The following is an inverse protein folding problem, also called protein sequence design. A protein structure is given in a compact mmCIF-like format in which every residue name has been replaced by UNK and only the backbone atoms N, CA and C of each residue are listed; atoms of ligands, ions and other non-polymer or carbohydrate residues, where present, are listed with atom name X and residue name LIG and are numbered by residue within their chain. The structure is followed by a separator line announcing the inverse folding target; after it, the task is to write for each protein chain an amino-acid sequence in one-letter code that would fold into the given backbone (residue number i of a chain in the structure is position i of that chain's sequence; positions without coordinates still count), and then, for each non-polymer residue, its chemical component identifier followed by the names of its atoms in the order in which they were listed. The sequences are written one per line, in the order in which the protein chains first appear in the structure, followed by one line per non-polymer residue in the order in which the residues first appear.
data_IF_740924914936
#
_entry.id   IF_740924914936
#
_cell.length_a   1.000
_cell.length_b   1.000
_cell.length_c   1.000
_cell.angle_alpha   90.00
_cell.angle_beta   90.00
_cell.angle_gamma   90.00
#
_symmetry.space_group_name_H-M   'P 1'
#
loop_
_entity.id
_entity.type
_entity.pdbx_description
1 polymer ?
#
# COMPACT_ATOMS: atom_id res chain seq x y z
N UNK A 1 11.23 15.84 11.84
CA UNK A 1 11.25 15.07 10.97
C UNK A 1 10.20 14.64 9.84
N UNK A 2 9.40 15.35 10.53
CA UNK A 2 8.02 15.33 9.57
C UNK A 2 8.32 16.11 8.39
N UNK A 3 8.95 17.26 8.82
CA UNK A 3 9.13 18.80 8.14
C UNK A 3 9.75 18.23 6.87
N UNK A 4 10.94 17.60 6.83
CA UNK A 4 11.42 17.28 5.97
C UNK A 4 10.95 16.35 4.59
N UNK A 5 9.88 15.19 5.02
CA UNK A 5 8.81 14.69 4.20
C UNK A 5 7.79 15.17 3.57
N UNK A 6 7.53 16.40 4.17
CA UNK A 6 6.48 17.27 3.65
C UNK A 6 7.09 18.55 3.10
N UNK A 7 8.27 18.41 3.06
CA UNK A 7 8.77 19.55 1.75
C UNK A 7 9.32 19.20 0.67
N UNK A 8 9.62 17.53 0.95
CA UNK A 8 9.64 16.58 -0.02
C UNK A 8 8.58 15.96 -1.50
N UNK A 9 7.50 16.28 -0.17
CA UNK A 9 6.33 15.92 -0.90
C UNK A 9 5.85 16.96 -1.67
N UNK A 10 6.05 18.57 -1.34
CA UNK A 10 5.70 19.44 -1.66
C UNK A 10 6.52 19.85 -2.68
N UNK A 11 7.78 19.36 -3.38
CA UNK A 11 8.52 19.19 -4.27
C UNK A 11 8.15 18.46 -5.32
N UNK A 12 7.59 16.97 -5.30
CA UNK A 12 7.13 16.26 -6.12
C UNK A 12 5.75 16.59 -6.49
N UNK A 13 5.31 17.26 -5.77
CA UNK A 13 3.59 17.40 -5.83
C UNK A 13 2.27 16.76 -6.61
N UNK A 14 3.08 14.89 -5.58
CA UNK A 14 2.05 13.99 -5.42
C UNK A 14 0.94 13.78 -4.81
N UNK A 15 0.21 13.68 -5.25
CA UNK A 15 -1.24 13.40 -4.36
C UNK A 15 -1.06 12.50 -3.21
N UNK A 16 -1.30 12.83 -2.18
CA UNK A 16 -1.29 12.58 -0.78
C UNK A 16 -2.36 12.34 -0.07
N UNK A 17 -2.63 11.44 1.07
CA UNK A 17 -3.32 11.33 1.70
C UNK A 17 -3.29 11.38 3.22
N UNK A 18 -3.82 12.53 4.19
CA UNK A 18 -3.54 13.22 5.29
C UNK A 18 -4.23 13.08 6.07
N UNK A 19 -4.37 12.49 7.34
CA UNK A 19 -5.08 12.40 8.89
C UNK A 19 -4.67 13.61 9.63
N UNK A 20 -5.96 14.14 9.93
CA UNK A 20 -5.61 15.38 10.94
C UNK A 20 -6.36 14.68 11.62
N UNK A 21 -5.71 14.58 12.92
CA UNK A 21 -5.97 14.15 14.40
C UNK A 21 -6.98 14.74 15.47
N UNK A 22 -6.83 16.41 15.30
CA UNK A 22 -7.83 17.22 15.63
C UNK A 22 -9.56 16.78 15.33
N UNK A 23 -9.24 17.02 13.83
CA UNK A 23 -11.05 16.65 13.11
C UNK A 23 -11.28 15.26 13.13
N UNK A 24 -10.20 14.44 13.20
CA UNK A 24 -10.50 13.11 13.45
C UNK A 24 -11.01 12.44 11.85
N UNK A 25 -10.27 13.19 10.75
CA UNK A 25 -10.60 12.90 9.24
C UNK A 25 -9.51 13.09 8.22
N UNK A 26 -9.43 12.16 7.06
CA UNK A 26 -9.06 11.82 6.05
C UNK A 26 -9.34 12.94 5.21
N UNK A 27 -7.82 13.46 4.55
CA UNK A 27 -8.06 14.03 3.47
C UNK A 27 -7.57 13.54 2.65
N UNK A 28 -8.07 13.03 1.07
CA UNK A 28 -8.09 12.40 0.01
C UNK A 28 -7.46 13.25 -0.99
N UNK A 29 -6.67 12.84 -2.11
CA UNK A 29 -6.03 13.80 -2.76
C UNK A 29 -4.98 14.51 -2.93
N UNK A 30 -5.11 15.07 -1.47
CA UNK A 30 -4.28 16.42 -1.36
C UNK A 30 -3.33 16.98 -1.86
N UNK A 31 -2.86 17.53 -2.36
CA UNK A 31 -1.63 18.41 -2.36
C UNK A 31 -0.92 19.36 -1.49
N UNK A 32 0.29 19.13 -1.21
CA UNK A 32 0.87 19.93 -0.32
C UNK A 32 1.80 21.29 -1.05
N UNK A 33 0.74 22.52 -1.32
CA UNK A 33 0.68 23.34 -1.78
C UNK A 33 2.69 24.82 -1.13
N UNK A 34 2.45 24.39 0.22
CA UNK A 34 3.34 25.38 0.95
C UNK A 34 3.75 24.94 2.65
N UNK A 35 4.82 24.84 2.79
CA UNK A 35 5.16 24.43 4.33
C UNK A 35 5.91 25.11 4.89
N UNK A 36 5.42 26.07 6.04
CA UNK A 36 6.35 27.67 6.05
C UNK A 36 6.01 27.60 7.67
N UNK A 37 6.93 27.65 9.09
CA UNK A 37 6.91 27.82 9.66
C UNK A 37 5.95 26.99 11.34
N UNK A 38 6.05 25.41 10.46
CA UNK A 38 5.07 24.80 11.08
C UNK A 38 3.66 24.16 10.99
N UNK A 39 3.69 25.04 10.11
CA UNK A 39 2.29 25.66 9.06
C UNK A 39 2.35 24.34 8.13
N UNK A 40 1.36 24.07 7.36
CA UNK A 40 0.89 23.41 6.13
C UNK A 40 -0.45 23.30 4.87
N UNK A 41 0.17 24.09 4.02
CA UNK A 41 -0.82 24.49 2.75
C UNK A 41 -1.31 23.42 2.15
N UNK A 42 -2.83 22.80 2.49
CA UNK A 42 -3.20 21.32 1.57
C UNK A 42 -3.90 22.03 0.32
N UNK A 43 -3.92 21.46 -0.63
CA UNK A 43 -5.05 21.67 -1.94
C UNK A 43 -5.93 20.76 -2.20
N UNK A 44 -6.84 20.19 -2.39
CA UNK A 44 -7.49 19.39 -1.98
C UNK A 44 -8.98 19.04 -3.31
N UNK A 45 -9.34 17.94 -3.65
CA UNK A 45 -10.78 18.20 -4.78
C UNK A 45 -11.50 17.47 -3.83
N UNK A 46 -12.84 17.57 -3.85
CA UNK A 46 -14.13 17.26 -3.40
C UNK A 46 -14.62 16.53 -4.49
N UNK A 47 -15.52 15.86 -4.79
CA UNK A 47 -16.83 15.18 -6.24
C UNK A 47 -17.67 15.53 -5.25
N UNK A 48 -18.37 16.58 -4.81
CA UNK A 48 -20.29 16.71 -4.25
C UNK A 48 -21.08 17.54 -5.14
N UNK A 49 -22.24 17.01 -4.94
CA UNK A 49 -23.59 17.74 -5.60
C UNK A 49 -22.99 17.73 -7.89
N UNK A 50 -22.76 16.13 -8.09
CA UNK A 50 -21.51 16.56 -9.54
C UNK A 50 -21.03 17.78 -9.82
N UNK A 51 -20.12 18.37 -8.86
CA UNK A 51 -19.12 19.57 -9.05
C UNK A 51 -17.94 19.35 -8.61
N UNK A 52 -17.26 19.79 -8.84
CA UNK A 52 -15.57 19.60 -8.64
C UNK A 52 -15.48 20.72 -7.63
N UNK A 53 -15.45 20.03 -6.47
CA UNK A 53 -14.84 21.39 -5.52
C UNK A 53 -13.53 21.71 -4.93
N UNK A 54 -12.93 22.38 -5.49
CA UNK A 54 -11.39 23.09 -4.96
C UNK A 54 -11.29 23.63 -3.75
N UNK A 55 -10.55 23.04 -2.27
CA UNK A 55 -10.34 23.39 -1.22
C UNK A 55 -8.85 23.76 -0.89
N UNK A 56 -8.95 24.68 -0.45
CA UNK A 56 -7.49 25.14 0.11
C UNK A 56 -7.16 25.41 1.98
N UNK A 57 -7.00 24.70 2.43
CA UNK A 57 -6.84 24.44 4.53
C UNK A 57 -5.50 24.31 4.51
N UNK A 58 -4.66 25.32 5.55
CA UNK A 58 -3.89 25.70 6.23
C UNK A 58 -4.00 24.59 7.55
N UNK A 59 -3.12 24.10 8.11
CA UNK A 59 -2.94 23.09 9.13
C UNK A 59 -1.68 22.86 9.50
N UNK A 60 -1.66 23.09 11.03
CA UNK A 60 -0.80 22.99 11.68
C UNK A 60 -0.27 21.38 11.84
N UNK A 61 1.08 21.29 11.35
CA UNK A 61 2.10 19.82 11.59
C UNK A 61 1.57 19.07 12.81
N UNK A 62 1.74 20.15 14.18
CA UNK A 62 1.23 18.86 15.22
C UNK A 62 -0.28 18.35 15.18
N UNK A 63 -1.16 18.99 14.16
CA UNK A 63 -2.47 18.15 13.48
C UNK A 63 -2.25 17.18 12.96
N UNK A 64 -1.18 16.81 12.03
CA UNK A 64 -0.91 15.88 11.08
C UNK A 64 -0.71 14.47 12.09
N UNK A 65 -1.88 13.68 12.53
CA UNK A 65 -1.13 12.40 12.36
C UNK A 65 -0.69 10.86 11.97
N UNK A 66 -0.66 11.09 10.88
CA UNK A 66 -0.39 10.46 9.52
C UNK A 66 -0.64 11.18 8.16
N UNK A 67 0.24 11.03 7.17
CA UNK A 67 0.84 10.62 6.04
C UNK A 67 0.85 9.37 5.42
N UNK A 68 0.02 9.33 4.32
CA UNK A 68 0.31 8.85 3.09
C UNK A 68 0.30 8.94 1.86
N UNK A 69 1.45 8.39 1.22
CA UNK A 69 1.28 8.62 -0.39
C UNK A 69 1.04 6.88 -1.40
N UNK A 70 0.42 7.20 -2.35
CA UNK A 70 0.19 5.97 -3.32
C UNK A 70 1.59 5.93 -4.04
N UNK A 71 2.06 4.62 -3.84
CA UNK A 71 3.75 4.73 -4.22
C UNK A 71 3.31 3.81 -6.04
N UNK A 72 1.98 3.42 -6.07
CA UNK A 72 1.26 2.80 -7.51
C UNK A 72 -0.18 2.55 -7.54
N UNK A 73 -0.43 2.72 -8.69
CA UNK A 73 -1.91 1.92 -9.07
C UNK A 73 -1.65 1.25 -10.24
N UNK A 74 -2.43 0.23 -9.89
CA UNK A 74 -2.87 -0.70 -11.53
C UNK A 74 -4.37 -0.70 -11.48
N UNK A 75 -4.43 -0.68 -13.15
CA UNK A 75 -5.72 -0.64 -13.28
C UNK A 75 -6.32 -1.95 -13.38
N UNK A 76 -7.58 -2.06 -13.04
CA UNK A 76 -8.07 -3.84 -12.79
C UNK A 76 -8.74 -4.10 -14.43
N UNK A 77 -9.04 -3.39 -15.65
CA UNK A 77 -9.49 -3.38 -16.70
C UNK A 77 -8.43 -3.89 -17.35
N UNK A 78 -7.48 -3.78 -17.28
CA UNK A 78 -6.18 -4.36 -18.00
C UNK A 78 -6.31 -6.36 -18.05
N UNK A 79 -5.39 -6.38 -19.05
CA UNK A 79 -5.22 -7.84 -18.80
C UNK A 79 -4.27 -8.80 -17.94
N UNK A 80 -4.33 -9.27 -17.29
CA UNK A 80 -3.45 -9.68 -16.18
C UNK A 80 -1.51 -9.73 -17.20
N UNK A 81 -1.62 -10.19 -18.69
CA UNK A 81 0.19 -10.04 -19.38
C UNK A 81 0.24 -8.88 -19.90
N UNK A 82 -1.17 -7.81 -19.68
CA UNK A 82 -0.40 -5.84 -19.58
C UNK A 82 0.56 -5.50 -18.39
N UNK A 83 0.39 -5.94 -17.36
CA UNK A 83 1.36 -5.95 -15.60
C UNK A 83 2.83 -6.44 -16.34
N UNK A 84 3.81 -5.71 -16.65
CA UNK A 84 5.34 -6.29 -16.27
C UNK A 84 5.10 -7.34 -15.50
N UNK A 85 5.85 -8.28 -16.19
CA UNK A 85 6.11 -9.30 -15.26
C UNK A 85 7.53 -9.53 -15.22
N UNK A 86 8.26 -9.91 -14.51
CA UNK A 86 9.78 -10.61 -14.26
C UNK A 86 10.15 -11.22 -15.30
N UNK A 87 9.80 -11.79 -16.27
CA UNK A 87 10.12 -12.69 -17.10
C UNK A 87 10.89 -11.55 -18.19
N UNK A 88 10.36 -10.38 -18.85
CA UNK A 88 11.37 -9.48 -19.25
C UNK A 88 12.44 -8.85 -19.02
N UNK A 89 13.08 -9.42 -17.73
CA UNK A 89 14.24 -8.71 -17.01
C UNK A 89 15.68 -9.25 -17.44
N UNK A 90 16.50 -8.15 -17.85
CA UNK A 90 17.87 -8.98 -18.07
C UNK A 90 18.56 -9.51 -16.99
N UNK A 91 19.15 -10.47 -17.26
CA UNK A 91 19.81 -11.53 -16.70
C UNK A 91 20.74 -11.19 -15.33
N UNK A 92 21.36 -9.70 -15.46
CA UNK A 92 22.10 -8.86 -14.65
C UNK A 92 20.98 -8.26 -13.37
N UNK A 93 19.78 -8.39 -13.99
CA UNK A 93 19.09 -7.77 -12.67
C UNK A 93 18.08 -8.83 -11.64
N UNK A 94 18.05 -10.35 -12.48
CA UNK A 94 17.03 -11.02 -11.83
C UNK A 94 17.40 -10.99 -10.27
N UNK A 95 16.79 -11.14 -9.18
CA UNK A 95 16.54 -11.56 -8.14
C UNK A 95 17.18 -13.27 -8.10
N UNK A 96 18.15 -13.92 -7.36
CA UNK A 96 17.88 -15.70 -7.50
C UNK A 96 17.21 -16.15 -6.82
N UNK A 97 16.56 -16.74 -7.70
CA UNK A 97 15.61 -17.13 -7.58
C UNK A 97 16.12 -18.55 -6.28
N UNK A 98 14.86 -18.18 -5.26
CA UNK A 98 15.32 -19.02 -4.19
C UNK A 98 14.77 -20.88 -4.68
N UNK A 99 15.73 -21.61 -4.58
CA UNK A 99 15.58 -22.72 -5.04
C UNK A 99 14.23 -23.50 -4.85
N UNK A 100 12.75 -23.60 -5.46
CA UNK A 100 11.47 -24.00 -5.09
C UNK A 100 12.15 -25.43 -4.28
N UNK A 101 11.21 -25.12 -3.07
CA UNK A 101 11.31 -26.22 -1.49
C UNK A 101 10.80 -27.55 -2.44
N UNK A 102 12.08 -28.45 -2.30
CA UNK A 102 11.84 -29.61 -3.08
C UNK A 102 10.35 -30.14 -2.10
N UNK A 103 9.34 -30.49 -2.91
CA UNK A 103 8.49 -31.30 -2.72
C UNK A 103 8.74 -32.20 -2.09
N UNK A 104 8.92 -32.42 -0.57
CA UNK A 104 8.64 -33.69 0.35
C UNK A 104 7.87 -34.60 -0.36
N UNK A 105 8.21 -35.74 -1.28
CA UNK A 105 7.65 -37.17 -1.09
C UNK A 105 6.46 -37.76 -0.50
N UNK A 106 5.26 -37.24 -0.32
CA UNK A 106 4.02 -37.90 0.50
C UNK A 106 4.12 -38.91 -0.11
N UNK A 107 4.79 -40.42 0.08
CA UNK A 107 4.26 -41.62 -0.43
C UNK A 107 3.01 -42.06 0.33
N UNK A 108 2.10 -42.57 -0.58
CA UNK A 108 0.70 -43.17 -0.45
C UNK A 108 0.57 -44.24 0.96
N UNK A 109 0.52 -43.87 2.30
CA UNK A 109 0.60 -44.67 3.07
C UNK A 109 -0.87 -45.62 2.98
N UNK A 110 -0.49 -47.00 2.29
CA UNK A 110 -1.10 -47.55 2.62
C UNK A 110 -1.57 -48.13 4.37
N UNK A 111 -3.20 -47.91 4.07
CA UNK A 111 -4.50 -47.93 5.17
C UNK A 111 -4.00 -49.19 5.96
N UNK A 112 -2.89 -49.47 6.92
CA UNK A 112 -3.07 -50.26 8.01
C UNK A 112 -3.72 -49.85 8.90
N UNK A 113 -5.39 -50.21 8.99
CA UNK A 113 -6.14 -50.19 9.83
C UNK A 113 -6.95 -51.67 10.25
N UNK A 114 -6.08 -52.53 11.06
CA UNK A 114 -6.79 -53.23 12.27
C UNK A 114 -5.45 -53.83 13.30
N UNK A 115 -6.14 -53.42 14.26
CA UNK A 115 -5.55 -53.89 15.71
C UNK A 115 -6.50 -52.82 16.46
N UNK A 116 -8.02 -53.49 16.92
CA UNK A 116 -8.23 -53.32 18.23
C UNK A 116 -8.42 -54.75 19.00
N UNK A 117 -7.20 -54.87 19.85
CA UNK A 117 -7.42 -55.76 21.24
C UNK A 117 -7.98 -56.75 21.15
N UNK A 118 -7.57 -57.49 22.76
CA UNK A 118 -7.67 -58.91 22.59
C UNK A 118 -8.17 -59.23 23.84
N UNK A 119 -9.16 -60.35 24.34
CA UNK A 119 -9.29 -61.07 25.55
C UNK A 119 -10.83 -60.45 26.35
N UNK A 120 -11.53 -61.27 26.73
CA UNK A 120 -11.63 -62.46 27.65
C UNK A 120 -12.93 -62.67 27.72
N UNK A 121 -13.60 -63.78 28.35
CA UNK A 121 -14.67 -64.29 28.74
C UNK A 121 -15.03 -65.73 28.26
#
# INVERSE_FOLDING_TARGET
MLDRKLYQLQQDQAPVWIFLSDQQRWIEQAEVVEVCGGLVTLRYETDEDDELQAWEELVRIEAIGSVMTRLSGVCRSGSSDDLPVSDDCPEAEQLGRRPAQASDGVAPLQGDERCNEPGEA
#
